data_IF_294002514401
#
_entry.id   IF_294002514401
#
_cell.length_a   1.000
_cell.length_b   1.000
_cell.length_c   1.000
_cell.angle_alpha   90.00
_cell.angle_beta   90.00
_cell.angle_gamma   90.00
#
_symmetry.space_group_name_H-M   'P 1'
#
loop_
_entity.id
_entity.type
_entity.pdbx_description
1 polymer ?
#
# COMPACT_ATOMS: atom_id res chain seq x y z
N UNK A 1 35.91 6.89 9.34
CA UNK A 1 34.63 6.72 8.44
C UNK A 1 33.84 5.44 8.53
N UNK A 2 33.02 4.82 8.93
CA UNK A 2 32.75 3.21 8.41
C UNK A 2 32.60 3.26 7.09
N UNK A 3 32.94 2.11 6.43
CA UNK A 3 32.95 1.35 5.35
C UNK A 3 31.32 1.52 4.56
N UNK A 4 31.12 2.00 3.22
CA UNK A 4 29.80 2.11 2.75
C UNK A 4 29.10 0.59 2.52
N UNK A 5 27.89 0.23 2.60
CA UNK A 5 27.14 -0.63 2.78
C UNK A 5 27.86 -1.48 0.79
N UNK A 6 27.33 -3.07 1.49
CA UNK A 6 26.94 -3.43 0.13
C UNK A 6 25.95 -3.54 -1.03
N UNK A 7 25.31 -4.18 -1.84
CA UNK A 7 24.42 -4.21 -2.14
C UNK A 7 23.90 -5.52 -1.40
N UNK A 8 24.47 -6.45 -0.21
CA UNK A 8 23.60 -7.64 -0.10
C UNK A 8 23.44 -7.04 1.62
N UNK A 9 24.26 -5.95 2.12
CA UNK A 9 23.46 -5.12 3.14
C UNK A 9 22.65 -4.33 2.76
N UNK A 10 22.25 -3.77 1.95
CA UNK A 10 21.16 -3.10 1.41
C UNK A 10 19.77 -3.93 0.78
N UNK A 11 20.18 -5.55 0.76
CA UNK A 11 18.83 -6.32 0.51
C UNK A 11 18.63 -6.71 1.96
N UNK A 12 19.38 -7.38 2.84
CA UNK A 12 19.09 -7.75 4.07
C UNK A 12 18.56 -6.43 4.83
N UNK A 13 18.93 -5.53 4.54
CA UNK A 13 18.60 -4.27 5.56
C UNK A 13 16.88 -3.85 5.00
N UNK A 14 16.81 -4.17 3.48
CA UNK A 14 15.73 -3.84 3.28
C UNK A 14 13.97 -4.61 3.76
N UNK A 15 14.60 -6.00 3.51
CA UNK A 15 14.25 -7.12 4.50
C UNK A 15 13.54 -7.55 5.26
N UNK A 16 14.56 -7.21 6.19
CA UNK A 16 15.02 -7.08 7.49
C UNK A 16 13.67 -5.46 8.24
N UNK A 17 13.90 -4.55 7.64
CA UNK A 17 13.61 -3.51 8.04
C UNK A 17 11.18 -3.54 7.59
N UNK A 18 11.35 -4.08 5.99
CA UNK A 18 10.19 -4.09 5.69
C UNK A 18 9.20 -5.33 6.45
N UNK A 19 10.05 -6.48 6.79
CA UNK A 19 9.48 -7.54 7.21
C UNK A 19 9.52 -7.92 8.85
N UNK A 20 9.32 -6.93 9.42
CA UNK A 20 9.60 -6.71 10.90
C UNK A 20 8.40 -7.72 11.90
N UNK A 21 9.27 -8.33 13.00
CA UNK A 21 8.37 -9.17 13.84
C UNK A 21 7.02 -8.80 13.68
N UNK A 22 6.34 -9.67 13.96
CA UNK A 22 4.79 -9.55 14.11
C UNK A 22 4.87 -8.96 15.38
N UNK A 23 2.96 -8.10 15.26
CA UNK A 23 2.99 -7.12 16.26
C UNK A 23 1.37 -6.93 15.92
N UNK A 24 0.69 -5.97 16.67
CA UNK A 24 -0.94 -5.89 16.85
C UNK A 24 -1.20 -4.99 15.57
N UNK A 25 -2.07 -5.07 15.30
CA UNK A 25 -2.79 -4.54 13.66
C UNK A 25 -2.27 -3.18 13.90
N UNK A 26 -2.66 -2.45 14.65
CA UNK A 26 -2.82 -0.97 14.99
C UNK A 26 -1.46 -0.57 14.47
N UNK A 27 -0.34 -1.54 15.37
CA UNK A 27 1.19 -0.98 15.62
C UNK A 27 1.64 -1.16 14.30
N UNK A 28 1.27 -2.28 13.23
CA UNK A 28 1.67 -2.48 12.23
C UNK A 28 1.05 -1.83 11.24
N UNK A 29 0.51 -1.22 11.30
CA UNK A 29 -0.37 -0.07 10.27
C UNK A 29 0.15 1.09 10.63
N UNK A 30 0.60 2.11 11.40
CA UNK A 30 1.51 2.85 12.44
C UNK A 30 2.63 2.86 11.75
N UNK A 31 3.13 1.70 11.76
CA UNK A 31 4.71 1.34 11.60
C UNK A 31 4.96 1.59 10.29
N UNK A 32 4.19 0.93 9.14
CA UNK A 32 4.03 1.14 8.42
C UNK A 32 4.07 2.35 7.24
N UNK A 33 3.07 3.66 8.03
CA UNK A 33 2.56 4.60 7.90
C UNK A 33 1.43 4.51 6.77
N UNK A 34 1.62 3.58 5.75
CA UNK A 34 1.06 3.43 4.95
C UNK A 34 0.36 1.91 4.52
N UNK A 35 -0.60 1.40 3.96
CA UNK A 35 -0.99 0.16 3.50
C UNK A 35 -1.78 0.42 2.52
N UNK A 36 -1.59 -0.38 1.36
CA UNK A 36 -2.34 0.10 -0.13
C UNK A 36 -3.51 -0.91 0.06
N UNK A 37 -4.67 -0.54 -0.48
CA UNK A 37 -5.90 -1.38 -0.90
C UNK A 37 -5.53 -1.23 -2.18
N UNK A 38 -5.75 -3.01 -2.93
CA UNK A 38 -5.75 -3.70 -3.83
C UNK A 38 -7.73 -4.02 -4.37
N UNK A 39 -8.62 -4.01 -4.96
CA UNK A 39 -9.71 -4.81 -4.87
C UNK A 39 -10.07 -6.16 -5.24
N UNK A 40 -8.68 -6.25 -5.89
CA UNK A 40 -8.15 -7.97 -6.21
C UNK A 40 -8.06 -8.82 -5.20
N UNK A 41 -8.63 -10.35 -5.19
CA UNK A 41 -8.51 -11.46 -4.33
C UNK A 41 -7.85 -12.25 -4.78
N UNK A 42 -6.74 -12.62 -5.06
CA UNK A 42 -6.02 -13.46 -5.35
C UNK A 42 -4.72 -13.33 -4.83
N UNK A 43 -4.71 -14.30 -3.43
CA UNK A 43 -5.65 -15.46 -3.42
C UNK A 43 -6.28 -14.75 -2.16
N UNK A 44 -6.01 -13.72 -1.65
CA UNK A 44 -6.80 -12.61 -0.97
C UNK A 44 -6.49 -11.22 -1.45
N UNK A 45 -6.69 -9.90 -0.96
CA UNK A 45 -6.68 -8.70 -0.68
C UNK A 45 -4.95 -7.98 -0.64
N UNK A 46 -4.59 -7.28 -1.81
CA UNK A 46 -3.25 -6.71 -1.24
C UNK A 46 -2.81 -6.32 0.30
N UNK A 47 -3.95 -5.83 1.14
CA UNK A 47 -3.82 -5.03 2.45
C UNK A 47 -3.81 -6.29 3.08
N UNK A 48 -4.47 -6.93 2.58
CA UNK A 48 -4.56 -8.38 4.05
C UNK A 48 -3.09 -9.45 3.69
N UNK A 49 -2.88 -9.84 2.23
CA UNK A 49 -0.98 -10.15 2.02
C UNK A 49 -0.37 -9.23 2.59
N UNK A 50 -0.33 -7.98 2.77
CA UNK A 50 0.99 -7.35 3.45
C UNK A 50 1.00 -7.16 4.75
N UNK A 51 -0.25 -7.55 5.63
CA UNK A 51 -0.28 -7.36 6.97
C UNK A 51 -0.12 -9.06 7.44
N UNK A 52 -0.56 -10.09 6.97
CA UNK A 52 -0.19 -11.28 7.18
C UNK A 52 0.85 -11.36 7.65
N UNK A 53 2.35 -10.80 7.27
CA UNK A 53 3.80 -11.26 7.55
C UNK A 53 4.00 -10.25 9.20
N UNK A 54 3.37 -9.41 9.14
CA UNK A 54 3.38 -8.01 10.36
C UNK A 54 2.37 -8.04 11.64
N UNK A 55 0.80 -8.88 11.24
CA UNK A 55 0.23 -9.17 12.08
C UNK A 55 0.39 -10.28 12.82
N UNK A 56 0.08 -10.35 14.42
CA UNK A 56 0.13 -11.69 15.26
C UNK A 56 -1.48 -12.39 14.64
N UNK A 57 -1.60 -13.32 14.40
CA UNK A 57 -2.79 -14.25 13.66
C UNK A 57 -3.55 -13.68 13.00
N UNK A 58 -3.58 -12.97 12.50
CA UNK A 58 -3.96 -12.36 10.88
C UNK A 58 -4.55 -13.17 10.30
N UNK A 59 -5.79 -13.23 9.63
CA UNK A 59 -6.59 -13.81 8.61
C UNK A 59 -7.48 -12.85 7.74
N UNK A 60 -7.42 -13.28 6.44
CA UNK A 60 -7.90 -12.48 5.47
C UNK A 60 -9.05 -12.46 6.09
N UNK A 61 -9.06 -10.40 5.60
CA UNK A 61 -10.43 -9.62 6.24
C UNK A 61 -10.64 -9.42 7.39
N UNK A 62 -9.23 -9.40 8.51
CA UNK A 62 -9.31 -9.03 9.78
C UNK A 62 -9.17 -7.31 9.37
N UNK A 63 -8.60 -6.59 8.56
CA UNK A 63 -8.35 -5.17 8.36
C UNK A 63 -9.88 -4.58 8.12
N UNK A 64 -10.44 -5.30 7.37
CA UNK A 64 -12.02 -5.26 7.03
C UNK A 64 -12.96 -5.18 8.44
N UNK A 65 -12.94 -6.08 8.83
CA UNK A 65 -14.17 -6.13 10.33
C UNK A 65 -13.68 -5.52 11.09
N UNK A 66 -12.17 -5.47 11.44
CA UNK A 66 -11.73 -4.26 12.69
C UNK A 66 -11.86 -2.93 12.53
N UNK A 67 -11.52 -2.30 11.24
CA UNK A 67 -11.70 -1.06 10.39
C UNK A 67 -12.69 0.27 11.44
N UNK A 68 -13.84 0.21 11.87
CA UNK A 68 -14.11 1.00 12.60
C UNK A 68 -13.57 1.34 14.28
N UNK A 69 -12.81 0.20 14.18
CA UNK A 69 -12.36 0.08 15.89
C UNK A 69 -10.76 0.60 15.94
N UNK A 70 -10.55 1.14 14.30
CA UNK A 70 -9.09 1.51 14.16
C UNK A 70 -8.60 2.99 14.25
N UNK A 71 -7.81 3.83 14.79
CA UNK A 71 -7.07 5.00 14.41
C UNK A 71 -6.65 5.01 13.23
N UNK A 72 -7.52 5.15 12.06
CA UNK A 72 -6.99 4.87 10.88
C UNK A 72 -8.06 5.85 9.46
N UNK A 73 -7.72 5.98 8.51
CA UNK A 73 -8.59 6.27 7.30
C UNK A 73 -8.55 5.67 6.09
N UNK A 74 -8.92 5.57 5.18
CA UNK A 74 -8.96 5.14 3.79
C UNK A 74 -8.80 6.31 2.90
N UNK A 75 -7.97 6.57 2.35
CA UNK A 75 -7.75 7.52 1.58
C UNK A 75 -6.53 7.53 0.69
N UNK A 76 -5.96 8.54 -0.35
CA UNK A 76 -5.09 8.38 -1.18
C UNK A 76 -3.75 8.91 -0.68
N UNK A 77 -3.09 8.30 -0.33
CA UNK A 77 -1.75 8.72 -0.48
C UNK A 77 -0.59 8.38 -1.32
N UNK A 78 0.22 7.69 -1.20
CA UNK A 78 1.37 7.63 -2.38
C UNK A 78 0.29 6.68 -3.83
N UNK A 79 -0.93 5.72 -3.42
CA UNK A 79 -1.60 5.43 -3.64
C UNK A 79 -2.99 5.48 -2.91
N UNK A 80 -4.19 4.61 -3.25
CA UNK A 80 -5.40 4.51 -2.40
C UNK A 80 -4.82 3.51 -1.77
N UNK A 81 -5.04 3.88 -0.40
CA UNK A 81 -5.16 2.55 1.39
C UNK A 81 -5.40 3.40 2.58
N UNK A 82 -5.37 2.60 3.33
CA UNK A 82 -5.18 3.15 4.57
C UNK A 82 -4.22 3.65 5.48
N UNK A 83 -4.39 4.95 6.17
CA UNK A 83 -3.32 5.69 6.63
C UNK A 83 -3.84 6.04 8.04
N UNK A 84 -2.53 6.54 9.05
CA UNK A 84 -3.38 6.54 10.14
C UNK A 84 -3.92 7.75 10.55
N UNK A 85 -4.98 7.91 11.11
CA UNK A 85 -5.58 9.22 11.29
C UNK A 85 -4.35 10.57 11.42
N UNK A 86 -3.24 10.46 12.36
CA UNK A 86 -2.93 11.31 12.48
C UNK A 86 -2.28 11.77 11.19
N UNK A 87 -1.69 10.85 10.56
CA UNK A 87 -1.06 11.56 8.92
C UNK A 87 -2.43 11.57 7.85
N UNK A 88 -3.66 11.03 7.73
CA UNK A 88 -4.66 11.46 7.10
C UNK A 88 -4.70 13.09 7.65
N UNK A 89 -4.80 13.36 8.67
CA UNK A 89 -5.56 15.15 9.01
C UNK A 89 -4.67 15.89 8.17
N UNK A 90 -3.26 15.77 7.85
CA UNK A 90 -2.00 16.36 7.49
C UNK A 90 -2.55 16.57 5.80
N UNK A 91 -3.30 15.52 5.29
CA UNK A 91 -3.67 15.87 3.74
C UNK A 91 -5.18 16.65 3.55
N UNK A 92 -5.38 17.10 4.61
CA UNK A 92 -6.99 17.75 4.66
C UNK A 92 -6.47 19.26 5.37
N UNK A 93 -7.69 20.26 5.02
CA UNK A 93 -8.71 20.08 4.45
C UNK A 93 -7.77 20.17 2.16
N UNK A 94 -8.52 19.08 1.50
CA UNK A 94 -7.52 18.93 0.18
C UNK A 94 -8.10 19.68 -1.04
N UNK A 95 -7.31 20.37 -1.72
CA UNK A 95 -7.71 21.43 -2.81
C UNK A 95 -7.65 20.29 -3.86
N UNK A 96 -9.00 19.92 -4.33
CA UNK A 96 -8.90 19.20 -5.54
C UNK A 96 -8.41 20.02 -7.15
N UNK A 97 -7.89 19.32 -7.74
CA UNK A 97 -6.96 19.62 -9.13
C UNK A 97 -7.98 20.53 -10.49
N UNK A 98 -9.18 19.59 -10.09
CA UNK A 98 -10.82 19.76 -10.80
C UNK A 98 -11.78 20.46 -9.74
N UNK A 99 -12.09 21.86 -10.04
CA UNK A 99 -12.86 22.49 -9.39
C UNK A 99 -14.49 21.50 -10.12
N UNK A 100 -15.33 21.64 -8.85
CA UNK A 100 -16.67 21.32 -9.46
C UNK A 100 -17.52 22.40 -9.65
N UNK A 101 -18.02 22.39 -10.84
CA UNK A 101 -19.09 23.11 -11.74
C UNK A 101 -20.55 23.53 -10.13
N UNK A 102 -21.29 24.82 -10.09
CA UNK A 102 -21.96 24.78 -9.43
C UNK A 102 -22.79 23.93 -9.04
N UNK A 103 -23.68 23.42 -10.36
CA UNK A 103 -24.76 22.10 -9.68
C UNK A 103 -23.96 21.24 -9.41
N UNK A 104 -22.84 20.71 -9.46
CA UNK A 104 -22.34 19.50 -9.14
C UNK A 104 -21.92 19.92 -7.67
N UNK A 105 -21.52 20.52 -7.30
CA UNK A 105 -21.28 21.20 -5.87
C UNK A 105 -22.68 21.29 -5.22
N UNK A 106 -23.64 22.10 -5.89
CA UNK A 106 -25.06 21.81 -5.41
C UNK A 106 -25.47 20.05 -4.69
N UNK A 107 -25.49 19.65 -5.93
CA UNK A 107 -25.75 17.94 -5.63
C UNK A 107 -24.37 17.39 -4.53
N UNK A 108 -23.76 18.21 -4.49
CA UNK A 108 -22.61 17.41 -3.08
C UNK A 108 -23.42 17.83 -2.12
N UNK A 109 -23.01 18.94 -2.16
CA UNK A 109 -23.99 19.63 -0.78
C UNK A 109 -25.30 18.81 0.08
N UNK A 110 -26.27 18.62 -1.16
CA UNK A 110 -27.34 17.63 -0.70
C UNK A 110 -27.01 16.39 -0.32
N UNK A 111 -25.79 15.68 -1.13
CA UNK A 111 -25.82 14.48 -0.49
C UNK A 111 -25.41 14.58 1.03
N UNK A 112 -24.78 15.35 1.08
CA UNK A 112 -23.66 15.94 2.34
C UNK A 112 -24.69 15.98 3.48
N UNK A 113 -25.73 17.00 3.41
CA UNK A 113 -27.06 16.60 4.42
C UNK A 113 -27.88 15.32 4.48
N UNK A 114 -28.38 15.07 3.56
CA UNK A 114 -28.34 13.16 3.83
C UNK A 114 -27.69 12.24 4.28
N UNK A 115 -26.32 13.03 4.38
CA UNK A 115 -25.05 11.76 5.01
C UNK A 115 -25.16 12.20 6.50
N UNK A 116 -25.73 13.10 6.78
CA UNK A 116 -25.60 13.89 7.75
C UNK A 116 -27.03 13.60 8.44
N UNK A 117 -27.94 13.36 8.14
CA UNK A 117 -29.33 13.07 9.07
C UNK A 117 -28.98 11.97 9.25
N UNK A 118 -28.61 10.82 8.00
CA UNK A 118 -28.40 9.51 8.47
C UNK A 118 -27.50 8.70 9.38
N UNK A 119 -26.60 9.53 9.60
CA UNK A 119 -24.91 9.40 10.03
C UNK A 119 -24.19 8.23 9.45
N UNK A 120 -24.71 7.13 9.21
CA UNK A 120 -23.68 6.30 8.29
C UNK A 120 -24.78 5.36 6.77
N UNK A 121 -24.51 6.27 5.89
CA UNK A 121 -24.94 5.64 4.55
C UNK A 121 -24.40 4.32 3.71
N UNK A 122 -25.16 3.45 3.12
CA UNK A 122 -24.56 2.78 2.00
C UNK A 122 -25.02 3.51 0.50
N UNK A 123 -23.72 3.01 -0.28
CA UNK A 123 -24.48 4.10 -1.71
C UNK A 123 -25.65 3.76 -2.25
N UNK A 124 -26.03 3.03 -2.35
CA UNK A 124 -27.32 2.43 -2.88
C UNK A 124 -28.78 3.17 -2.24
N UNK A 125 -28.47 3.20 -0.48
CA UNK A 125 -29.53 4.38 -0.07
C UNK A 125 -29.42 5.70 -1.10
N UNK A 126 -28.13 6.55 -0.71
CA UNK A 126 -27.84 7.50 -1.99
C UNK A 126 -28.51 7.52 -3.10
N UNK A 127 -28.47 6.48 -3.88
CA UNK A 127 -28.64 6.27 -5.10
C UNK A 127 -30.36 6.29 -5.22
N UNK A 128 -30.71 5.63 -4.15
CA UNK A 128 -32.43 5.51 -3.73
C UNK A 128 -32.90 6.53 -3.88
N UNK A 129 -32.31 7.69 -3.49
CA UNK A 129 -33.27 8.76 -2.66
C UNK A 129 -32.70 9.97 -3.99
N UNK A 130 -31.73 10.19 -4.48
CA UNK A 130 -31.64 11.22 -5.59
C UNK A 130 -31.65 11.30 -7.14
N UNK A 131 -31.66 9.06 -7.26
CA UNK A 131 -32.14 9.35 -8.52
C UNK A 131 -31.19 9.83 -9.76
N UNK A 132 -29.43 9.84 -9.60
CA UNK A 132 -28.88 10.88 -10.42
C UNK A 132 -28.46 10.05 -11.95
N UNK A 133 -29.00 9.14 -11.79
CA UNK A 133 -28.98 8.09 -13.30
C UNK A 133 -27.50 7.32 -13.02
N UNK A 134 -26.79 7.14 -14.33
CA UNK A 134 -25.99 6.34 -14.55
C UNK A 134 -24.60 7.19 -15.66
N UNK A 135 -23.65 7.20 -14.86
CA UNK A 135 -22.43 8.03 -15.71
C UNK A 135 -20.96 7.02 -16.34
N UNK A 136 -20.34 7.23 -17.10
CA UNK A 136 -19.08 7.00 -17.75
C UNK A 136 -18.27 6.55 -16.71
N UNK A 137 -17.88 5.61 -16.03
CA UNK A 137 -16.41 5.46 -15.23
C UNK A 137 -15.63 5.65 -15.67
N UNK A 138 -14.36 5.52 -14.61
CA UNK A 138 -12.76 5.90 -15.07
C UNK A 138 -11.92 4.78 -16.32
N UNK A 139 -13.04 3.88 -16.23
CA UNK A 139 -12.77 2.24 -16.90
C UNK A 139 -13.12 2.10 -18.30
N UNK A 140 -14.26 3.29 -18.41
CA UNK A 140 -15.07 3.44 -19.66
C UNK A 140 -16.23 1.96 -19.33
N UNK A 141 -16.65 1.79 -18.35
CA UNK A 141 -18.05 1.05 -17.90
C UNK A 141 -18.77 2.48 -17.47
N UNK A 142 -20.01 1.44 -17.19
CA UNK A 142 -21.50 2.12 -16.36
C UNK A 142 -20.94 2.07 -15.05
N UNK A 143 -21.75 3.48 -13.78
CA UNK A 143 -21.72 3.41 -12.66
C UNK A 143 -22.53 4.33 -12.35
N UNK A 144 -22.89 4.47 -11.13
CA UNK A 144 -23.67 5.21 -10.39
C UNK A 144 -23.74 6.79 -10.18
N UNK A 145 -23.90 7.95 -10.64
CA UNK A 145 -23.47 9.35 -10.95
C UNK A 145 -23.68 9.47 -9.02
N UNK A 146 -24.27 8.98 -8.41
CA UNK A 146 -24.26 9.24 -6.51
C UNK A 146 -23.11 8.51 -6.41
N UNK A 147 -22.48 7.39 -6.80
CA UNK A 147 -21.41 6.65 -6.21
C UNK A 147 -20.40 7.81 -6.62
N UNK A 148 -20.23 8.02 -7.81
CA UNK A 148 -18.97 8.59 -8.91
C UNK A 148 -18.59 10.17 -7.59
N UNK A 149 -20.15 10.73 -7.57
CA UNK A 149 -19.91 11.69 -6.63
C UNK A 149 -19.60 11.89 -5.37
N UNK A 150 -20.04 10.50 -4.39
CA UNK A 150 -19.47 10.31 -3.04
C UNK A 150 -17.98 10.45 -2.77
N UNK A 151 -17.57 9.13 -4.20
CA UNK A 151 -15.91 9.27 -4.49
C UNK A 151 -15.53 10.50 -4.37
N UNK A 152 -15.82 11.57 -5.28
CA UNK A 152 -15.56 13.13 -5.39
C UNK A 152 -15.35 13.48 -3.89
N UNK A 153 -16.47 13.34 -3.38
CA UNK A 153 -16.95 14.10 -1.85
C UNK A 153 -15.77 13.33 -0.86
N UNK A 154 -15.75 12.26 -1.12
CA UNK A 154 -14.37 12.05 -0.02
C UNK A 154 -13.55 12.06 -0.13
N UNK A 155 -12.64 12.27 -1.78
CA UNK A 155 -11.49 12.70 -2.16
C UNK A 155 -10.93 14.17 -1.45
N UNK A 156 -12.38 15.05 -1.44
CA UNK A 156 -12.32 16.70 -1.19
C UNK A 156 -12.71 16.57 0.52
N UNK A 157 -12.53 15.15 1.13
CA UNK A 157 -12.71 15.25 2.81
C UNK A 157 -13.95 16.16 3.09
N UNK A 158 -14.82 16.02 2.32
CA UNK A 158 -16.80 15.90 3.54
C UNK A 158 -17.07 14.71 3.56
N UNK A 159 -16.43 13.52 3.17
CA UNK A 159 -16.98 12.23 3.25
C UNK A 159 -15.86 11.64 4.02
N UNK A 160 -16.01 10.60 5.06
CA UNK A 160 -15.11 9.43 5.03
C UNK A 160 -15.66 8.07 5.13
N UNK A 161 -14.69 7.36 5.28
CA UNK A 161 -15.49 5.89 5.20
C UNK A 161 -15.81 5.46 6.42
N UNK A 162 -16.64 5.13 7.13
CA UNK A 162 -17.15 4.75 8.32
C UNK A 162 -16.68 3.18 8.13
N UNK A 163 -17.24 2.40 7.73
CA UNK A 163 -16.82 1.11 7.83
C UNK A 163 -17.26 0.54 6.06
N UNK A 164 -16.65 -1.30 6.21
CA UNK A 164 -17.24 -1.38 4.46
C UNK A 164 -18.06 -2.64 5.03
N UNK A 165 -19.16 -3.24 4.46
CA UNK A 165 -19.60 -4.24 4.08
C UNK A 165 -19.70 -4.90 3.15
N UNK A 166 -19.23 -6.29 2.92
CA UNK A 166 -18.77 -7.08 1.90
C UNK A 166 -18.02 -6.65 0.53
N UNK A 167 -17.25 -6.13 1.39
CA UNK A 167 -16.20 -4.80 0.81
C UNK A 167 -16.22 -3.31 -0.30
N UNK A 168 -17.55 -3.40 -0.01
CA UNK A 168 -18.61 -1.99 -0.58
C UNK A 168 -18.38 -1.29 0.42
N UNK A 169 -17.84 0.45 0.74
CA UNK A 169 -17.91 1.36 1.29
C UNK A 169 -19.13 1.75 2.00
N UNK A 170 -19.12 2.12 3.03
CA UNK A 170 -20.06 3.01 3.87
C UNK A 170 -19.36 4.14 4.34
N UNK A 171 -20.16 5.04 4.04
CA UNK A 171 -19.97 6.93 3.79
C UNK A 171 -20.45 7.48 5.52
N UNK A 172 -19.59 8.36 6.19
CA UNK A 172 -20.38 9.02 7.18
C UNK A 172 -19.64 10.53 6.79
N UNK A 173 -20.63 11.59 7.16
CA UNK A 173 -19.92 12.97 6.71
C UNK A 173 -18.24 13.09 7.55
N UNK A 174 -17.72 13.78 7.48
CA UNK A 174 -16.41 14.24 8.11
C UNK A 174 -16.37 15.81 8.73
N UNK A 175 -16.52 15.71 9.51
CA UNK A 175 -15.95 17.46 10.43
C UNK A 175 -14.62 17.44 9.56
N UNK A 176 -14.98 19.25 9.11
CA UNK A 176 -13.76 19.88 8.90
C UNK A 176 -12.44 20.02 9.26
N UNK A 177 -11.25 19.52 9.03
CA UNK A 177 -10.29 19.69 10.24
C UNK A 177 -9.36 20.81 9.42
N UNK A 178 -9.16 21.57 10.31
CA UNK A 178 -8.08 23.02 10.48
C UNK A 178 -6.98 22.70 9.39
N UNK A 179 -6.67 23.38 8.05
CA UNK A 179 -5.81 23.04 7.57
C UNK A 179 -4.25 23.35 8.49
N UNK A 180 -3.12 22.38 8.06
CA UNK A 180 -2.09 22.61 8.92
C UNK A 180 -1.37 23.58 8.36
N UNK A 181 -0.70 24.42 9.60
CA UNK A 181 -0.45 25.94 9.83
C UNK A 181 1.22 26.11 9.28
N UNK A 182 2.05 24.88 9.53
CA UNK A 182 3.08 24.77 8.53
C UNK A 182 3.06 23.65 7.67
N UNK A 183 2.98 24.37 6.58
CA UNK A 183 3.17 23.11 5.41
C UNK A 183 4.46 22.48 4.78
N UNK A 184 5.23 23.39 5.29
CA UNK A 184 6.57 22.79 5.17
C UNK A 184 6.80 21.97 6.18
N UNK A 185 6.54 21.82 7.27
CA UNK A 185 6.49 20.58 8.29
C UNK A 185 6.26 19.60 8.29
N UNK A 186 4.35 19.64 7.70
CA UNK A 186 3.60 18.68 7.50
C UNK A 186 4.00 17.73 5.74
N UNK A 187 4.75 18.88 5.13
CA UNK A 187 5.20 17.74 3.85
C UNK A 187 6.43 17.48 4.01
N UNK A 188 7.27 18.00 4.69
CA UNK A 188 8.11 17.26 5.28
C UNK A 188 7.52 15.55 6.12
N UNK A 189 6.85 16.13 7.01
CA UNK A 189 6.18 14.45 7.53
C UNK A 189 5.62 13.45 6.49
N UNK A 190 5.14 13.89 5.23
CA UNK A 190 4.26 13.08 4.82
C UNK A 190 5.96 12.58 3.94
N UNK A 191 6.91 13.24 3.65
CA UNK A 191 7.83 12.12 2.79
C UNK A 191 8.38 11.70 3.87
N UNK A 192 8.68 11.77 4.85
CA UNK A 192 9.65 10.85 5.99
C UNK A 192 8.97 9.54 6.18
N UNK A 193 7.49 9.55 6.04
CA UNK A 193 6.78 8.49 6.18
C UNK A 193 6.63 7.84 4.89
N UNK A 194 7.20 8.56 3.83
CA UNK A 194 7.28 7.51 2.43
C UNK A 194 8.58 6.84 2.30
N UNK A 195 9.54 7.95 2.81
CA UNK A 195 10.90 7.05 2.78
C UNK A 195 11.15 6.07 3.86
N UNK A 196 10.58 6.47 4.53
CA UNK A 196 10.40 5.33 5.92
C UNK A 196 9.69 3.93 5.58
N UNK A 197 8.83 4.00 4.88
CA UNK A 197 8.10 2.45 4.63
C UNK A 197 9.20 2.01 3.45
N UNK A 198 9.90 2.44 2.72
CA UNK A 198 10.10 1.86 1.21
C UNK A 198 11.41 1.80 1.25
N UNK A 199 12.78 2.15 2.34
CA UNK A 199 14.00 2.38 2.28
C UNK A 199 14.52 1.26 2.38
N UNK A 200 15.67 0.91 1.90
CA UNK A 200 16.85 1.67 0.95
C UNK A 200 16.10 2.13 -0.23
N UNK A 201 16.23 3.24 -0.87
CA UNK A 201 15.68 4.00 -1.55
C UNK A 201 17.12 4.10 -2.78
N UNK A 202 17.38 3.94 -4.22
CA UNK A 202 18.19 4.34 -5.26
C UNK A 202 17.56 6.04 -5.43
N UNK A 203 17.74 6.70 -5.74
CA UNK A 203 17.55 8.37 -6.12
C UNK A 203 16.36 8.19 -7.19
N UNK A 204 16.42 7.92 -8.21
CA UNK A 204 15.85 7.78 -8.64
C UNK A 204 14.06 7.47 -8.22
N UNK A 205 13.71 6.55 -7.46
CA UNK A 205 12.95 5.90 -6.59
C UNK A 205 12.59 6.76 -5.65
N UNK A 206 13.75 7.08 -4.96
CA UNK A 206 13.26 8.35 -3.90
C UNK A 206 12.74 9.58 -4.59
N UNK A 207 12.57 10.10 -5.25
CA UNK A 207 12.21 11.23 -6.35
C UNK A 207 11.11 10.82 -6.72
N UNK A 208 10.96 9.61 -7.70
CA UNK A 208 9.21 9.00 -7.27
C UNK A 208 8.68 9.30 -6.91
N UNK A 209 9.13 8.15 -5.45
CA UNK A 209 7.92 8.30 -4.31
C UNK A 209 7.28 9.50 -4.28
N UNK A 210 8.49 10.53 -3.78
CA UNK A 210 7.82 12.21 -3.28
C UNK A 210 6.68 12.65 -4.25
N UNK A 211 7.12 12.56 -5.51
CA UNK A 211 6.38 12.99 -6.61
C UNK A 211 4.98 12.23 -6.39
N UNK A 212 4.79 11.41 -5.76
CA UNK A 212 3.63 10.45 -5.86
C UNK A 212 2.73 11.52 -5.02
N UNK A 213 3.18 11.70 -3.84
CA UNK A 213 2.61 12.65 -2.66
C UNK A 213 1.83 13.56 -3.23
N UNK A 214 1.95 13.98 -4.73
CA UNK A 214 0.59 15.18 -5.81
C UNK A 214 -0.53 14.13 -5.37
N UNK A 215 -0.71 12.87 -5.05
CA UNK A 215 -2.59 12.73 -5.29
C UNK A 215 -2.81 12.58 -3.17
N UNK A 216 -1.80 12.98 -2.52
CA UNK A 216 -2.49 12.72 -1.29
C UNK A 216 -2.60 14.78 -0.83
N UNK A 217 -1.84 15.41 -1.88
CA UNK A 217 -1.61 16.82 -1.18
C UNK A 217 -1.75 17.86 -2.36
N UNK A 218 -2.35 17.25 -3.42
CA UNK A 218 -1.95 18.55 -4.48
C UNK A 218 -2.22 19.58 -4.12
N UNK A 219 -2.47 20.43 -3.12
CA UNK A 219 -2.46 21.97 -3.24
C UNK A 219 -0.66 22.13 -2.96
N UNK A 220 -0.56 21.08 -2.48
CA UNK A 220 1.24 21.52 -2.14
C UNK A 220 2.33 20.95 -2.96
N UNK A 221 1.68 21.55 -4.32
CA UNK A 221 2.66 20.93 -5.47
C UNK A 221 3.95 22.12 -5.24
N UNK A 222 3.88 22.89 -5.03
CA UNK A 222 5.68 23.28 -5.39
C UNK A 222 6.11 23.13 -3.87
N UNK A 223 5.54 23.11 -3.14
CA UNK A 223 6.58 22.76 -1.69
C UNK A 223 7.42 21.48 -2.33
N UNK A 224 6.83 20.45 -3.08
CA UNK A 224 6.86 19.29 -3.00
C UNK A 224 8.73 19.16 -3.46
N UNK A 225 8.80 20.08 -4.39
CA UNK A 225 10.30 20.18 -5.37
C UNK A 225 11.12 20.77 -3.98
N UNK A 226 10.95 21.66 -3.00
CA UNK A 226 11.56 22.02 -1.86
C UNK A 226 11.88 20.57 -0.79
N UNK A 227 10.47 20.06 -0.48
CA UNK A 227 11.02 18.47 0.09
C UNK A 227 11.77 17.61 0.01
N UNK A 228 11.65 17.13 -1.69
CA UNK A 228 12.46 16.46 -2.32
C UNK A 228 14.41 17.02 -1.57
N UNK A 229 14.28 18.05 -1.95
CA UNK A 229 15.71 18.71 -1.83
C UNK A 229 16.65 18.52 -0.35
N UNK A 230 15.33 19.04 0.35
CA UNK A 230 15.56 19.02 1.98
C UNK A 230 15.78 17.97 2.54
N UNK A 231 15.40 16.61 2.10
CA UNK A 231 14.88 15.72 2.15
C UNK A 231 16.15 14.45 2.03
N UNK A 232 16.80 14.80 0.58
CA UNK A 232 18.48 14.13 0.48
C UNK A 232 19.07 14.89 1.43
N UNK A 233 18.83 16.20 1.99
CA UNK A 233 20.03 16.62 3.19
C UNK A 233 19.94 16.10 4.53
N UNK A 234 18.63 15.50 4.33
CA UNK A 234 18.46 15.18 5.75
C UNK A 234 19.18 13.61 5.88
N UNK A 235 18.09 12.97 4.64
CA UNK A 235 18.58 11.17 4.59
C UNK A 235 20.39 10.77 4.75
N UNK A 236 20.49 9.71 5.06
CA UNK A 236 21.55 8.58 5.00
C UNK A 236 21.79 8.66 3.27
N UNK A 237 23.03 8.55 2.98
CA UNK A 237 23.23 8.08 1.50
C UNK A 237 24.80 7.43 1.03
N UNK A 238 24.83 6.53 0.44
CA UNK A 238 25.91 5.64 -0.02
C UNK A 238 25.74 5.44 -1.53
N UNK A 239 27.32 5.80 -2.48
CA UNK A 239 27.04 5.20 -3.59
C UNK A 239 27.25 4.08 -3.49
N UNK A 240 26.03 2.53 -4.15
CA UNK A 240 26.20 1.06 -4.10
C UNK A 240 26.01 0.75 -5.60
N UNK A 241 26.85 0.34 -6.01
CA UNK A 241 26.99 -0.52 -7.46
C UNK A 241 26.42 1.04 -8.60
N UNK A 242 27.42 1.60 -8.25
CA UNK A 242 27.46 2.85 -9.29
C UNK A 242 25.69 3.94 -8.90
N UNK A 243 25.07 3.18 -7.95
CA UNK A 243 23.87 4.16 -7.89
C UNK A 243 24.23 4.74 -6.72
N UNK A 244 23.30 5.57 -6.33
CA UNK A 244 23.30 6.48 -4.77
C UNK A 244 21.67 6.32 -4.49
N UNK A 245 22.27 5.65 -3.08
CA UNK A 245 21.16 5.01 -2.07
C UNK A 245 20.70 5.52 -1.20
N UNK A 246 19.23 6.22 -0.38
CA UNK A 246 19.08 6.96 0.63
C UNK A 246 18.35 5.95 1.79
N UNK A 247 18.77 6.03 2.96
CA UNK A 247 17.96 6.09 4.22
C UNK A 247 17.85 6.25 5.48
N UNK A 248 16.94 6.15 6.02
CA UNK A 248 16.85 7.12 7.91
C UNK A 248 18.84 6.91 7.97
N UNK A 249 18.66 8.24 8.98
CA UNK A 249 20.07 8.26 9.07
C UNK A 249 20.25 8.14 10.86
N UNK A 250 19.38 7.46 11.26
CA UNK A 250 18.54 6.83 12.68
C UNK A 250 19.28 5.82 12.25
N UNK A 251 19.38 4.94 11.38
CA UNK A 251 19.08 3.44 10.70
C UNK A 251 21.14 3.41 9.83
N UNK A 252 21.49 1.94 10.25
CA UNK A 252 22.46 1.27 9.57
C UNK A 252 22.15 -0.10 9.19
N UNK A 253 22.52 0.04 8.10
CA UNK A 253 22.20 -1.08 6.65
C UNK A 253 23.05 -2.60 7.30
N UNK A 254 24.32 -1.84 7.80
CA UNK A 254 25.27 -3.02 8.02
C UNK A 254 24.85 -3.93 8.86
N UNK A 255 23.73 -2.99 9.82
CA UNK A 255 23.85 -3.61 11.58
C UNK A 255 23.65 -5.70 11.61
N UNK A 256 24.06 -6.04 12.29
CA UNK A 256 23.94 -7.34 12.53
C UNK A 256 22.62 -7.87 12.76
N UNK A 257 21.68 -7.55 13.24
CA UNK A 257 20.36 -7.41 13.36
C UNK A 257 19.37 -7.72 12.06
N UNK A 258 19.95 -6.97 10.81
CA UNK A 258 19.51 -7.60 9.83
C UNK A 258 19.83 -9.01 9.12
N UNK A 259 20.34 -9.77 10.10
CA UNK A 259 20.69 -11.15 9.28
C UNK A 259 19.39 -11.64 8.36
N UNK A 260 19.77 -12.52 7.39
CA UNK A 260 18.34 -12.73 6.90
C UNK A 260 18.06 -14.17 7.97
N UNK A 261 16.71 -14.40 7.92
CA UNK A 261 16.10 -15.57 8.62
C UNK A 261 15.93 -16.90 7.40
N UNK A 262 15.88 -17.82 7.60
CA UNK A 262 15.87 -18.75 7.00
C UNK A 262 14.00 -18.87 6.80
N UNK A 263 13.56 -18.71 6.15
CA UNK A 263 12.05 -18.11 5.88
C UNK A 263 11.67 -18.43 4.55
N UNK A 264 11.38 -18.87 4.12
CA UNK A 264 10.02 -18.08 3.24
C UNK A 264 8.42 -17.93 3.00
N UNK A 265 8.67 -17.14 2.22
CA UNK A 265 7.34 -15.89 1.78
C UNK A 265 7.32 -15.88 0.85
N UNK A 266 5.67 -15.72 0.59
CA UNK A 266 4.73 -14.70 -0.35
C UNK A 266 4.66 -13.70 -0.50
N UNK A 267 4.92 -12.58 -0.82
CA UNK A 267 4.89 -10.87 -0.56
C UNK A 267 3.59 -10.58 -1.65
N UNK A 268 3.22 -10.10 -1.12
CA UNK A 268 2.11 -8.81 -2.16
C UNK A 268 2.58 -8.30 -2.93
N UNK A 269 2.31 -8.10 -4.75
CA UNK A 269 2.43 -7.31 -5.32
C UNK A 269 3.09 -6.00 -5.00
N UNK A 270 2.20 -5.51 -3.97
CA UNK A 270 2.04 -4.20 -3.28
C UNK A 270 2.86 -4.01 -1.71
N UNK A 271 3.27 -5.13 -1.54
CA UNK A 271 4.43 -5.40 -0.26
C UNK A 271 5.15 -4.37 -0.23
N UNK A 272 5.69 -3.23 0.52
CA UNK A 272 6.69 -2.22 0.45
C UNK A 272 8.42 -3.31 -0.01
N UNK A 273 8.63 -4.61 0.31
CA UNK A 273 9.46 -4.92 -0.17
C UNK A 273 9.72 -5.21 -1.49
N UNK A 274 8.53 -5.25 -2.63
CA UNK A 274 8.22 -5.23 -3.98
C UNK A 274 7.97 -3.96 -4.88
N UNK A 275 7.16 -3.16 -4.05
CA UNK A 275 6.10 -2.48 -4.56
C UNK A 275 6.98 -1.58 -6.00
N UNK A 276 8.05 -0.84 -5.63
CA UNK A 276 8.95 0.05 -6.51
C UNK A 276 9.39 -1.25 -7.25
N UNK A 277 8.93 -1.39 -8.78
CA UNK A 277 9.83 -1.92 -9.41
C UNK A 277 11.46 -1.55 -10.19
N UNK A 278 11.63 -0.47 -10.06
CA UNK A 278 12.81 -0.07 -10.52
C UNK A 278 14.19 -0.82 -9.74
N UNK A 279 13.41 -0.31 -8.23
CA UNK A 279 14.31 -0.83 -6.64
C UNK A 279 14.26 -2.03 -6.46
N UNK A 280 13.28 -2.99 -7.14
CA UNK A 280 13.28 -4.30 -6.91
C UNK A 280 14.55 -4.76 -7.94
N UNK A 281 14.41 -4.27 -9.50
CA UNK A 281 15.26 -4.81 -10.03
C UNK A 281 17.00 -4.48 -9.44
N UNK A 282 16.80 -3.63 -9.07
CA UNK A 282 18.51 -3.06 -8.42
C UNK A 282 18.67 -4.09 -7.51
N UNK A 283 17.51 -4.52 -6.65
CA UNK A 283 17.85 -5.28 -5.62
C UNK A 283 18.08 -6.91 -5.89
N UNK A 284 17.22 -7.26 -6.86
CA UNK A 284 17.18 -8.73 -7.25
C UNK A 284 17.79 -9.49 -8.68
N UNK A 285 18.44 -8.00 -9.33
CA UNK A 285 19.04 -8.41 -10.46
C UNK A 285 17.78 -8.99 -11.46
N UNK A 286 16.65 -9.12 -11.49
CA UNK A 286 15.34 -9.54 -12.40
C UNK A 286 14.59 -8.63 -12.44
N UNK A 287 13.27 -8.31 -13.23
CA UNK A 287 12.07 -7.40 -13.61
C UNK A 287 11.22 -8.01 -13.46
N UNK A 288 10.26 -8.02 -11.94
CA UNK A 288 9.27 -8.31 -11.35
C UNK A 288 8.07 -7.52 -12.19
N UNK A 289 7.09 -8.12 -12.64
CA UNK A 289 5.81 -7.35 -13.40
C UNK A 289 4.87 -7.85 -12.64
N UNK A 290 3.46 -6.81 -12.19
CA UNK A 290 2.44 -7.44 -11.81
C UNK A 290 1.33 -7.39 -12.57
N UNK A 291 0.60 -8.58 -13.18
CA UNK A 291 0.14 -9.32 -14.44
C UNK A 291 -1.44 -9.03 -14.55
N UNK A 292 -2.06 -8.01 -13.59
CA UNK A 292 -3.29 -8.39 -13.53
C UNK A 292 -4.11 -8.16 -14.67
N UNK A 293 -4.17 -6.80 -15.43
CA UNK A 293 -4.01 -6.23 -16.28
C UNK A 293 -3.41 -6.71 -17.96
N UNK A 294 -2.47 -7.16 -17.69
CA UNK A 294 -1.57 -8.38 -18.91
C UNK A 294 -3.37 -9.46 -19.45
N UNK A 295 -3.20 -9.17 -20.80
CA UNK A 295 -4.21 -9.96 -21.82
C UNK A 295 -3.66 -11.28 -21.37
N UNK A 296 -4.64 -12.80 -21.13
CA UNK A 296 -3.84 -14.14 -20.54
C UNK A 296 -2.92 -14.72 -21.02
N UNK A 297 -2.56 -14.82 -22.67
CA UNK A 297 -1.79 -15.34 -23.58
C UNK A 297 -1.10 -14.38 -23.24
N UNK A 298 -0.37 -13.23 -22.95
CA UNK A 298 0.57 -12.47 -22.53
C UNK A 298 1.39 -12.46 -20.95
N UNK A 299 0.67 -13.59 -20.50
CA UNK A 299 0.90 -13.23 -18.99
C UNK A 299 1.94 -14.12 -19.10
N UNK A 300 3.51 -13.52 -17.96
CA UNK A 300 4.48 -14.74 -18.60
C UNK A 300 4.54 -15.36 -17.03
N UNK A 301 4.26 -14.66 -15.69
CA UNK A 301 3.89 -15.19 -14.76
C UNK A 301 2.56 -15.56 -13.76
N UNK A 302 1.70 -15.24 -14.41
CA UNK A 302 0.15 -15.26 -14.11
C UNK A 302 -0.39 -14.04 -13.63
N UNK A 303 -1.79 -14.49 -13.28
CA UNK A 303 -2.81 -13.24 -13.27
C UNK A 303 -2.09 -12.60 -12.19
N UNK A 304 -1.95 -13.05 -10.69
CA UNK A 304 -1.40 -12.21 -9.56
C UNK A 304 -0.14 -13.06 -9.11
N UNK A 305 0.64 -12.90 -9.51
CA UNK A 305 1.95 -14.08 -8.95
C UNK A 305 2.69 -13.27 -7.82
N UNK A 306 2.47 -13.91 -6.56
CA UNK A 306 3.21 -13.23 -5.89
C UNK A 306 4.70 -13.65 -5.85
N UNK A 307 5.49 -12.58 -5.37
CA UNK A 307 7.34 -12.90 -5.30
C UNK A 307 7.51 -13.76 -4.13
N UNK A 308 8.11 -14.87 -4.57
CA UNK A 308 8.63 -15.71 -3.38
C UNK A 308 10.14 -15.20 -2.79
N UNK A 309 10.05 -14.71 -1.89
CA UNK A 309 11.07 -14.54 -0.64
C UNK A 309 11.78 -15.91 -0.14
N UNK A 310 13.11 -16.24 -0.56
CA UNK A 310 13.87 -17.07 0.18
C UNK A 310 14.96 -16.00 1.04
N UNK A 311 15.31 -16.66 2.25
CA UNK A 311 15.92 -14.97 3.22
C UNK A 311 16.03 -13.97 3.02
N UNK A 312 17.30 -13.11 2.22
CA UNK A 312 16.94 -12.13 1.49
C UNK A 312 16.92 -11.85 0.22
N UNK A 313 16.57 -13.03 -0.49
CA UNK A 313 16.63 -13.17 -2.06
C UNK A 313 14.80 -13.35 -2.52
N UNK A 314 14.57 -12.76 -3.55
CA UNK A 314 13.54 -13.19 -3.99
C UNK A 314 13.92 -13.79 -5.73
N UNK A 315 13.50 -15.04 -5.16
CA UNK A 315 13.87 -16.13 -6.01
C UNK A 315 13.01 -16.67 -6.92
N UNK A 316 11.60 -16.46 -7.14
CA UNK A 316 10.69 -16.77 -7.95
C UNK A 316 9.22 -16.16 -7.43
N UNK A 317 8.37 -16.77 -7.82
CA UNK A 317 6.55 -16.27 -7.56
C UNK A 317 6.47 -17.34 -7.31
N UNK A 318 4.65 -17.12 -6.92
CA UNK A 318 3.68 -18.14 -6.97
C UNK A 318 2.10 -17.82 -7.05
N UNK A 319 1.93 -18.72 -8.11
CA UNK A 319 0.29 -18.38 -8.53
C UNK A 319 -0.66 -19.49 -7.05
N UNK A 320 -1.53 -18.70 -6.18
CA UNK A 320 -1.85 -19.57 -4.79
C UNK A 320 -3.24 -19.40 -5.21
N UNK A 321 -4.35 -20.14 -5.02
CA UNK A 321 -5.85 -20.01 -5.20
C UNK A 321 -6.39 -21.31 -4.04
N UNK A 322 -7.41 -21.31 -3.45
CA UNK A 322 -8.17 -21.34 -2.89
C UNK A 322 -9.45 -22.84 -3.91
N UNK A 323 -9.46 -24.01 -3.85
CA UNK A 323 -10.19 -25.05 -4.86
C UNK A 323 -10.38 -25.60 -3.92
N UNK A 324 -11.77 -25.85 -3.39
CA UNK A 324 -12.84 -26.88 -2.69
C UNK A 324 -12.08 -27.36 -1.46
N UNK A 325 -11.70 -26.10 -0.36
CA UNK A 325 -11.04 -26.16 0.76
C UNK A 325 -9.56 -25.88 0.73
N UNK A 326 -9.45 -26.53 -0.69
CA UNK A 326 -7.69 -26.48 -0.76
C UNK A 326 -6.84 -25.83 -1.21
N UNK A 327 -5.53 -25.52 -1.04
CA UNK A 327 -4.87 -24.47 -1.08
C UNK A 327 -4.32 -25.30 -2.51
N UNK A 328 -4.07 -24.54 -3.81
CA UNK A 328 -3.41 -25.14 -5.04
C UNK A 328 -2.02 -24.30 -4.95
N UNK A 329 -0.85 -24.56 -5.44
CA UNK A 329 -0.06 -23.23 -5.72
C UNK A 329 0.97 -24.37 -6.80
N UNK A 330 0.75 -22.89 -7.37
CA UNK A 330 2.03 -23.38 -9.10
C UNK A 330 3.06 -22.24 -9.14
N UNK A 331 4.43 -22.86 -8.42
CA UNK A 331 5.43 -21.79 -7.96
C UNK A 331 6.87 -22.18 -9.23
N UNK A 332 6.92 -21.25 -9.59
CA UNK A 332 8.08 -20.83 -10.67
C UNK A 332 9.26 -19.82 -9.79
N UNK A 333 10.24 -20.26 -10.51
CA UNK A 333 12.07 -20.32 -9.77
C UNK A 333 12.35 -19.29 -10.93
N UNK A 334 13.02 -18.21 -10.87
CA UNK A 334 13.90 -17.45 -11.86
C UNK A 334 15.01 -18.54 -12.70
N UNK A 335 15.91 -19.12 -11.70
CA UNK A 335 16.28 -19.68 -12.33
C UNK A 335 16.08 -21.15 -12.96
N UNK A 336 14.70 -21.36 -12.62
CA UNK A 336 13.99 -22.29 -13.86
C UNK A 336 14.12 -23.28 -12.76
N UNK A 337 14.84 -23.69 -11.77
CA UNK A 337 14.47 -25.21 -10.86
C UNK A 337 14.62 -24.00 -8.72
N UNK A 338 13.82 -24.92 -8.21
CA UNK A 338 13.47 -24.79 -6.98
C UNK A 338 15.63 -25.02 -6.09
N UNK A 339 15.84 -24.07 -5.19
CA UNK A 339 17.35 -24.13 -4.59
C UNK A 339 17.27 -25.41 -4.14
N UNK A 340 18.81 -26.32 -4.10
CA UNK A 340 18.88 -27.24 -3.87
C UNK A 340 18.74 -27.67 -2.00
N UNK A 341 18.75 -27.04 -1.61
CA UNK A 341 18.47 -26.98 -0.09
C UNK A 341 17.88 -27.13 0.63
N UNK A 342 17.49 -28.34 1.77
CA UNK A 342 16.43 -28.71 1.85
C UNK A 342 15.74 -27.90 3.31
N UNK A 343 16.76 -26.94 3.89
CA UNK A 343 15.47 -26.17 4.62
C UNK A 343 14.68 -25.15 3.95
N UNK A 344 15.22 -24.68 2.89
CA UNK A 344 14.03 -24.01 1.62
C UNK A 344 12.66 -25.02 1.47
N UNK A 345 13.08 -26.26 0.83
CA UNK A 345 11.72 -27.40 0.74
C UNK A 345 10.98 -26.91 2.17
N UNK A 346 11.35 -27.47 3.55
CA UNK A 346 10.68 -27.37 4.29
C UNK A 346 9.86 -26.21 5.00
N UNK A 347 10.57 -24.67 4.49
CA UNK A 347 10.70 -23.21 4.84
C UNK A 347 9.28 -23.06 3.69
N UNK A 348 9.26 -23.92 2.25
CA UNK A 348 8.23 -23.56 1.49
C UNK A 348 6.80 -24.21 2.35
N UNK A 349 7.05 -25.41 2.55
CA UNK A 349 5.44 -26.40 3.10
C UNK A 349 5.08 -25.50 4.77
N UNK A 350 6.30 -24.47 5.12
CA UNK A 350 5.47 -23.96 6.41
C UNK A 350 4.44 -23.02 6.14
N UNK A 351 5.06 -22.25 4.97
CA UNK A 351 4.90 -21.45 4.19
C UNK A 351 3.50 -21.00 3.72
N UNK A 352 3.07 -22.45 2.66
CA UNK A 352 2.20 -22.50 2.33
C UNK A 352 1.14 -23.61 3.11
N UNK A 353 1.23 -24.06 4.41
CA UNK A 353 0.55 -23.93 5.86
C UNK A 353 -0.13 -22.50 6.20
N UNK A 354 1.14 -21.68 6.45
CA UNK A 354 0.44 -20.30 7.05
C UNK A 354 -0.39 -19.59 6.22
N UNK A 355 -0.08 -19.92 4.92
CA UNK A 355 -1.09 -19.32 4.14
C UNK A 355 -2.40 -19.51 3.24
N UNK A 356 -2.50 -21.22 3.97
CA UNK A 356 -3.91 -21.91 3.69
C UNK A 356 -4.47 -21.05 5.06
N UNK A 357 -4.00 -21.14 6.26
CA UNK A 357 -4.34 -20.97 7.62
C UNK A 357 -5.07 -19.62 8.07
N UNK A 358 -4.14 -18.42 6.97
CA UNK A 358 -4.61 -16.88 6.71
C UNK A 358 -5.76 -16.89 5.90
N UNK A 359 -5.85 -18.16 4.93
CA UNK A 359 -7.08 -17.67 3.92
C UNK A 359 -8.61 -18.61 4.23
N UNK A 360 -8.43 -19.40 5.53
CA UNK A 360 -9.55 -20.02 5.93
C UNK A 360 -10.20 -18.71 6.29
N UNK A 361 -10.00 -17.89 6.63
CA UNK A 361 -10.84 -16.76 7.83
C UNK A 361 -11.16 -17.36 9.18
N UNK A 362 -11.95 -16.55 9.79
CA UNK A 362 -12.41 -17.29 10.79
C UNK A 362 -14.06 -17.14 10.76
#
# INVERSE_FOLDING_TARGET
MSPAPTLDHLRRYAVARSLFPPTTLSRAIARLGFVQADPIRAPARAQDLTLRHRVTDYRAGDLERRYAKLDIEEDFFVNYGFIPSPTHALLHPRVARIEWKKAQMSKALAILDFVRSRGVVHPREVDAHFAHGKVTNWFGGSSNASTQLMDGMHYRGMLRIARREGGIRLYAAREMSAAPTDVTAAMDTLVDIVIRKYAPLPERSFTMLVTMLRHAAPQWTDERKAAIARAKQRYASAVVDGLRWYWPPDENPRAPRHAAANVVRFLAPFDPVVWDRYRFEKLWGWAYRFEAYTPAPKRVRGYYALPLLWRDQVIGWGNLTMQDGALISDVGFVTGAPPGDSAFAEQLDVELQRMRVFLQGR
#
